data_IF_368840701820
#
_entry.id   IF_368840701820
#
_cell.length_a   1.000
_cell.length_b   1.000
_cell.length_c   1.000
_cell.angle_alpha   90.00
_cell.angle_beta   90.00
_cell.angle_gamma   90.00
#
_symmetry.space_group_name_H-M   'P 1'
#
loop_
_entity.id
_entity.type
_entity.pdbx_description
1 polymer ?
#
# COMPACT_ATOMS: atom_id res chain seq x y z
N UNK A 1 -29.48 -3.65 -32.96
CA UNK A 1 -27.74 -3.72 -32.34
C UNK A 1 -28.30 -4.12 -30.98
N UNK A 2 -29.24 -3.45 -29.89
CA UNK A 2 -29.43 -3.62 -28.44
C UNK A 2 -29.72 -5.42 -28.26
N UNK A 3 -30.58 -6.07 -29.06
CA UNK A 3 -30.80 -6.77 -29.60
C UNK A 3 -29.96 -8.36 -29.39
N UNK A 4 -28.98 -8.12 -30.04
CA UNK A 4 -27.83 -9.03 -30.33
C UNK A 4 -26.93 -9.40 -29.39
N UNK A 5 -26.65 -8.04 -28.35
CA UNK A 5 -25.61 -7.74 -27.72
C UNK A 5 -26.05 -8.92 -26.40
N UNK A 6 -27.70 -9.03 -26.01
CA UNK A 6 -28.03 -9.46 -25.16
C UNK A 6 -27.96 -11.20 -25.11
N UNK A 7 -28.41 -11.22 -26.19
CA UNK A 7 -28.05 -12.85 -27.06
C UNK A 7 -26.83 -13.39 -26.18
N UNK A 8 -25.65 -12.89 -26.85
CA UNK A 8 -24.30 -13.25 -26.64
C UNK A 8 -23.50 -13.06 -25.00
N UNK A 9 -24.03 -12.48 -24.06
CA UNK A 9 -24.26 -12.08 -22.77
C UNK A 9 -24.98 -13.27 -21.99
N UNK A 10 -26.17 -13.65 -22.58
CA UNK A 10 -26.47 -14.78 -21.79
C UNK A 10 -26.45 -16.26 -22.32
N UNK A 11 -26.06 -16.38 -23.09
CA UNK A 11 -24.88 -17.42 -23.59
C UNK A 11 -23.83 -17.63 -22.49
N UNK A 12 -23.03 -16.69 -22.85
CA UNK A 12 -21.76 -16.57 -21.90
C UNK A 12 -22.10 -17.15 -20.42
N UNK A 13 -23.25 -16.64 -20.16
CA UNK A 13 -23.79 -16.43 -18.71
C UNK A 13 -23.86 -17.99 -18.30
N UNK A 14 -24.73 -18.77 -18.70
CA UNK A 14 -24.89 -20.01 -19.17
C UNK A 14 -23.95 -21.07 -19.06
N UNK A 15 -22.96 -20.26 -19.93
CA UNK A 15 -21.44 -21.29 -20.29
C UNK A 15 -20.75 -21.25 -18.93
N UNK A 16 -20.46 -19.93 -18.26
CA UNK A 16 -19.73 -19.80 -17.42
C UNK A 16 -20.94 -20.38 -15.58
N UNK A 17 -22.25 -20.51 -15.76
CA UNK A 17 -22.57 -21.65 -14.93
C UNK A 17 -22.56 -23.26 -14.80
N UNK A 18 -22.38 -23.59 -15.53
CA UNK A 18 -21.92 -24.88 -16.15
C UNK A 18 -20.73 -24.74 -16.04
N UNK A 19 -19.46 -24.58 -16.31
CA UNK A 19 -18.22 -24.89 -15.63
C UNK A 19 -18.02 -24.27 -14.15
N UNK A 20 -18.79 -23.85 -13.20
CA UNK A 20 -18.69 -24.09 -11.89
C UNK A 20 -19.07 -24.75 -11.29
N UNK A 21 -19.47 -26.01 -11.86
CA UNK A 21 -20.01 -27.32 -11.36
C UNK A 21 -18.82 -28.24 -11.27
N UNK A 22 -17.99 -28.07 -11.81
CA UNK A 22 -17.00 -29.44 -12.38
C UNK A 22 -15.72 -28.79 -12.15
N UNK A 23 -14.79 -28.41 -11.08
CA UNK A 23 -13.64 -28.30 -10.89
C UNK A 23 -13.67 -27.98 -9.39
N UNK A 24 -13.24 -29.56 -8.87
CA UNK A 24 -12.93 -30.27 -7.92
C UNK A 24 -12.03 -31.31 -8.38
N UNK A 25 -10.65 -30.90 -8.54
CA UNK A 25 -9.77 -31.79 -8.99
C UNK A 25 -7.93 -31.07 -8.57
N UNK A 26 -7.81 -30.96 -7.30
CA UNK A 26 -6.93 -30.65 -6.57
C UNK A 26 -5.49 -31.90 -7.45
N UNK A 27 -4.44 -31.67 -7.70
CA UNK A 27 -3.18 -32.29 -7.81
C UNK A 27 -1.96 -31.83 -7.00
N UNK A 28 -1.76 -32.59 -5.86
CA UNK A 28 -0.61 -32.41 -5.13
C UNK A 28 0.45 -32.44 -6.02
N UNK A 29 1.24 -31.28 -6.16
CA UNK A 29 2.78 -31.43 -7.15
C UNK A 29 4.19 -31.54 -5.89
N UNK A 30 5.10 -32.18 -6.22
CA UNK A 30 5.89 -33.06 -5.62
C UNK A 30 7.00 -31.68 -5.44
N UNK A 31 7.16 -31.99 -4.28
CA UNK A 31 7.65 -30.33 -3.12
C UNK A 31 10.00 -30.47 -3.87
N UNK A 32 10.30 -31.72 -3.76
CA UNK A 32 11.28 -32.18 -3.75
C UNK A 32 12.01 -31.68 -4.95
N UNK A 33 11.71 -31.82 -6.20
CA UNK A 33 11.98 -31.06 -7.42
C UNK A 33 12.57 -29.82 -7.44
N UNK A 34 11.84 -28.65 -6.87
CA UNK A 34 11.53 -27.35 -6.91
C UNK A 34 12.71 -26.94 -5.28
N UNK A 35 12.92 -27.42 -4.71
CA UNK A 35 14.33 -27.34 -3.73
C UNK A 35 16.04 -27.06 -4.70
N UNK A 36 16.13 -28.03 -6.03
CA UNK A 36 16.78 -27.82 -6.96
C UNK A 36 17.53 -26.58 -7.48
N UNK A 37 15.97 -25.82 -8.04
CA UNK A 37 16.38 -24.66 -8.00
C UNK A 37 16.89 -23.47 -7.02
N UNK A 38 16.88 -23.54 -6.00
CA UNK A 38 17.35 -22.57 -4.91
C UNK A 38 18.53 -22.30 -4.33
N UNK A 39 19.16 -23.32 -5.04
CA UNK A 39 20.61 -23.27 -5.01
C UNK A 39 21.45 -22.34 -5.87
N UNK A 40 21.50 -20.97 -5.19
CA UNK A 40 23.23 -20.45 -5.17
C UNK A 40 23.17 -19.12 -3.62
N UNK A 41 24.14 -19.70 -2.93
CA UNK A 41 24.83 -19.27 -1.94
C UNK A 41 24.65 -18.43 -1.02
N UNK A 42 23.96 -18.54 0.08
CA UNK A 42 24.21 -18.22 1.03
C UNK A 42 22.90 -16.95 1.54
N UNK A 43 21.57 -17.93 1.56
CA UNK A 43 20.91 -17.43 2.59
C UNK A 43 19.95 -18.64 3.38
N UNK A 44 20.21 -19.36 4.19
CA UNK A 44 19.68 -20.69 4.94
C UNK A 44 18.31 -19.76 5.74
N UNK A 45 16.95 -19.60 4.84
CA UNK A 45 15.60 -18.75 6.08
C UNK A 45 14.85 -20.43 5.42
N UNK A 46 15.23 -21.09 6.17
CA UNK A 46 14.11 -22.42 6.17
C UNK A 46 13.86 -22.92 7.73
N UNK A 47 13.08 -22.64 8.37
CA UNK A 47 13.17 -22.75 9.89
C UNK A 47 12.74 -21.94 11.68
N UNK A 48 13.62 -20.31 10.89
CA UNK A 48 13.27 -19.62 11.76
C UNK A 48 12.10 -18.75 12.25
N UNK A 49 11.37 -19.02 13.50
CA UNK A 49 10.28 -17.75 13.51
C UNK A 49 10.35 -16.48 13.37
N UNK A 50 9.50 -16.21 12.78
CA UNK A 50 9.07 -14.66 12.53
C UNK A 50 9.70 -13.39 13.56
N UNK A 51 9.93 -14.43 14.69
CA UNK A 51 10.33 -13.53 15.84
C UNK A 51 11.75 -13.35 15.47
N UNK A 52 12.74 -13.90 14.59
CA UNK A 52 14.12 -13.50 14.69
C UNK A 52 14.55 -13.35 13.17
N UNK A 53 13.44 -12.79 12.50
CA UNK A 53 13.86 -12.01 10.99
C UNK A 53 13.79 -10.55 11.45
N UNK A 54 15.38 -10.68 12.04
CA UNK A 54 16.52 -9.27 12.09
C UNK A 54 15.53 -8.49 13.28
N UNK A 55 16.50 -8.38 14.54
CA UNK A 55 16.36 -7.27 14.99
C UNK A 55 16.61 -5.85 13.88
N UNK A 56 15.71 -5.42 13.50
CA UNK A 56 15.58 -4.12 13.01
C UNK A 56 16.37 -3.09 13.83
N UNK A 57 17.53 -2.46 13.55
CA UNK A 57 18.40 -1.76 13.99
C UNK A 57 17.68 -0.16 14.11
N UNK A 58 16.46 -0.18 14.47
CA UNK A 58 15.80 0.84 14.99
C UNK A 58 16.76 1.65 15.88
N UNK A 59 17.88 0.76 15.84
CA UNK A 59 18.87 2.21 17.23
C UNK A 59 19.46 2.97 16.35
N UNK A 60 19.68 2.87 14.71
CA UNK A 60 20.13 3.80 13.85
C UNK A 60 18.85 4.62 12.79
N UNK A 61 17.56 3.98 13.32
CA UNK A 61 16.60 4.87 12.24
C UNK A 61 16.78 4.34 10.47
N UNK A 62 17.07 3.17 10.26
CA UNK A 62 17.38 2.74 8.62
C UNK A 62 17.25 1.19 9.01
N UNK A 63 17.17 0.95 7.85
CA UNK A 63 16.57 -0.36 6.87
C UNK A 63 16.25 -1.04 5.64
N UNK A 64 16.17 -1.95 5.51
CA UNK A 64 15.72 -2.24 3.91
C UNK A 64 14.81 -3.43 3.81
N UNK A 65 13.98 -3.09 2.59
CA UNK A 65 13.16 -4.40 2.34
C UNK A 65 12.87 -4.48 0.69
N UNK A 66 12.33 -5.73 0.22
CA UNK A 66 12.22 -6.08 -0.90
C UNK A 66 10.56 -6.04 -1.74
N UNK A 67 10.41 -5.78 -2.78
CA UNK A 67 9.39 -5.42 -3.35
C UNK A 67 9.15 -5.94 -4.68
N UNK A 68 8.06 -6.52 -4.93
CA UNK A 68 7.95 -7.00 -6.56
C UNK A 68 6.23 -6.89 -6.80
N UNK A 69 6.33 -6.41 -8.01
CA UNK A 69 4.60 -6.17 -8.71
C UNK A 69 4.60 -7.38 -9.69
N UNK A 70 3.54 -7.64 -10.26
CA UNK A 70 3.37 -8.58 -11.29
C UNK A 70 1.88 -9.22 -11.48
N UNK A 71 2.12 -8.84 -12.34
CA UNK A 71 0.51 -9.03 -13.27
C UNK A 71 0.53 -10.60 -13.35
N UNK A 72 -0.11 -11.38 -13.27
CA UNK A 72 0.09 -12.86 -12.53
C UNK A 72 -1.29 -13.99 -13.95
N UNK A 73 -1.82 -13.15 -14.61
CA UNK A 73 -2.35 -13.23 -15.92
C UNK A 73 -3.49 -14.25 -15.64
N UNK A 74 -3.88 -14.06 -14.20
CA UNK A 74 -4.82 -14.99 -13.56
C UNK A 74 -6.73 -15.44 -14.10
N UNK A 75 -6.49 -14.40 -15.17
CA UNK A 75 -7.94 -14.97 -15.46
C UNK A 75 -8.37 -16.20 -16.17
N UNK A 76 -9.89 -16.66 -15.97
CA UNK A 76 -10.03 -17.66 -16.64
C UNK A 76 -9.13 -18.13 -17.54
N UNK A 77 -8.48 -19.64 -18.44
CA UNK A 77 -7.73 -19.83 -18.85
C UNK A 77 -8.39 -19.61 -20.44
N UNK A 78 -8.97 -19.92 -20.91
CA UNK A 78 -9.77 -19.36 -22.26
C UNK A 78 -9.63 -17.72 -22.64
N UNK A 79 -9.57 -17.04 -21.59
CA UNK A 79 -9.36 -15.52 -21.57
C UNK A 79 -7.77 -14.98 -21.28
N UNK A 80 -7.04 -16.06 -21.02
CA UNK A 80 -5.45 -16.03 -20.20
C UNK A 80 -4.76 -16.10 -21.67
N UNK A 81 -4.04 -15.16 -22.05
CA UNK A 81 -2.57 -15.35 -22.63
C UNK A 81 -1.58 -16.14 -22.30
N UNK A 82 -1.66 -17.07 -21.15
CA UNK A 82 -1.35 -17.41 -20.42
C UNK A 82 -1.89 -18.65 -20.46
N UNK A 83 -0.73 -20.04 -19.38
CA UNK A 83 -1.65 -21.41 -18.81
C UNK A 83 -1.88 -20.76 -17.54
N UNK A 84 -2.49 -20.24 -16.29
CA UNK A 84 -2.85 -19.64 -15.07
C UNK A 84 -3.14 -21.31 -14.50
N UNK A 85 -3.79 -22.27 -15.41
CA UNK A 85 -3.90 -23.29 -13.76
C UNK A 85 -2.87 -24.21 -14.17
N UNK A 86 -1.92 -24.45 -14.76
CA UNK A 86 -0.72 -24.67 -14.85
C UNK A 86 0.66 -24.00 -13.80
N UNK A 87 0.65 -22.42 -14.74
CA UNK A 87 1.65 -21.74 -13.97
C UNK A 87 1.44 -21.31 -12.67
N UNK A 88 0.17 -21.00 -12.27
CA UNK A 88 -0.44 -20.39 -11.01
C UNK A 88 0.74 -21.01 -9.74
N UNK A 89 0.63 -22.14 -9.40
CA UNK A 89 1.08 -23.34 -8.38
C UNK A 89 2.90 -22.96 -8.60
N UNK A 90 3.28 -22.34 -9.27
CA UNK A 90 4.62 -22.32 -9.40
C UNK A 90 5.13 -20.97 -9.26
N UNK A 91 4.27 -20.06 -8.90
CA UNK A 91 4.60 -18.28 -8.85
C UNK A 91 4.60 -18.09 -7.11
N UNK A 92 3.93 -18.86 -6.21
CA UNK A 92 3.66 -18.68 -4.70
C UNK A 92 5.13 -19.01 -4.75
N UNK A 93 5.95 -20.31 -4.44
CA UNK A 93 7.46 -20.47 -3.61
C UNK A 93 8.45 -19.36 -4.67
N UNK A 94 7.87 -19.14 -5.73
CA UNK A 94 9.08 -18.01 -5.90
C UNK A 94 9.04 -16.63 -5.71
N UNK A 95 7.84 -16.11 -5.09
CA UNK A 95 7.36 -14.79 -4.72
C UNK A 95 7.98 -14.62 -3.17
N UNK A 96 8.25 -15.50 -2.36
CA UNK A 96 8.58 -16.33 -0.85
C UNK A 96 9.90 -14.77 -0.38
N UNK A 97 11.38 -15.12 -1.25
CA UNK A 97 11.96 -14.00 -1.42
C UNK A 97 11.87 -12.64 -1.54
N UNK A 98 10.92 -12.33 -1.64
CA UNK A 98 10.54 -10.54 -1.34
C UNK A 98 9.26 -10.70 -0.42
N UNK A 99 9.63 -8.99 0.80
CA UNK A 99 8.70 -8.74 1.62
C UNK A 99 7.50 -8.48 1.40
N UNK A 100 7.06 -7.24 0.16
CA UNK A 100 5.97 -7.06 -0.02
C UNK A 100 5.90 -7.52 -1.36
N UNK A 101 4.50 -7.91 -1.56
CA UNK A 101 4.35 -8.39 -3.31
C UNK A 101 3.19 -7.75 -3.36
N UNK A 102 2.77 -7.11 -5.17
CA UNK A 102 1.40 -6.60 -5.13
C UNK A 102 1.19 -7.04 -6.34
N UNK A 103 -0.18 -8.32 -6.38
CA UNK A 103 -0.14 -8.83 -7.58
C UNK A 103 -1.53 -8.51 -8.42
N UNK A 104 -1.40 -8.18 -9.38
CA UNK A 104 -2.52 -7.83 -10.60
C UNK A 104 -2.91 -9.07 -11.19
N UNK A 105 -4.62 -8.79 -11.61
CA UNK A 105 -4.98 -9.92 -12.35
C UNK A 105 -5.18 -11.16 -11.70
N UNK A 106 -4.69 -11.59 -10.34
CA UNK A 106 -5.63 -12.42 -9.92
C UNK A 106 -7.08 -13.00 -8.97
N UNK A 107 -7.41 -13.12 -9.86
CA UNK A 107 -8.67 -13.33 -10.26
C UNK A 107 -9.11 -15.12 -9.83
N UNK A 108 -8.62 -15.83 -10.90
CA UNK A 108 -9.73 -17.06 -10.81
C UNK A 108 -8.91 -18.15 -9.90
N UNK A 109 -7.14 -18.07 -10.26
CA UNK A 109 -6.60 -18.82 -9.27
C UNK A 109 -5.58 -18.59 -7.79
N UNK A 110 -6.40 -17.44 -7.28
CA UNK A 110 -5.96 -16.93 -6.27
C UNK A 110 -5.63 -17.99 -5.56
N UNK A 111 -6.51 -18.76 -5.42
CA UNK A 111 -6.65 -19.71 -4.07
C UNK A 111 -5.20 -20.71 -4.14
N UNK A 112 -4.94 -21.35 -5.39
CA UNK A 112 -3.69 -22.22 -5.77
C UNK A 112 -2.49 -21.50 -5.88
N UNK A 113 -2.58 -19.68 -6.17
CA UNK A 113 -1.51 -19.05 -5.36
C UNK A 113 -1.04 -19.03 -4.00
N UNK A 114 -2.01 -18.35 -3.42
CA UNK A 114 -1.82 -18.50 -1.75
C UNK A 114 -1.70 -19.91 -1.17
N UNK A 115 -2.13 -21.25 -1.83
CA UNK A 115 -1.63 -22.01 -1.05
C UNK A 115 -0.44 -22.64 -0.97
N UNK A 116 0.33 -21.87 -1.94
CA UNK A 116 1.82 -22.52 -2.02
C UNK A 116 2.57 -20.94 -2.02
N UNK A 117 1.98 -19.81 -1.80
CA UNK A 117 2.92 -18.80 -0.64
C UNK A 117 2.93 -18.63 0.57
N UNK A 118 4.13 -18.19 1.18
CA UNK A 118 4.64 -17.80 2.80
C UNK A 118 4.31 -16.81 3.33
N UNK A 119 3.91 -15.39 2.88
CA UNK A 119 3.41 -14.34 3.36
C UNK A 119 2.50 -14.59 4.48
N UNK A 120 2.36 -13.88 5.76
CA UNK A 120 1.28 -14.65 6.71
C UNK A 120 0.39 -12.95 6.50
N UNK A 121 0.81 -11.77 6.13
CA UNK A 121 -0.38 -10.99 6.10
C UNK A 121 -0.59 -10.73 4.39
N UNK A 122 -1.96 -11.30 4.15
CA UNK A 122 -2.66 -11.43 2.63
C UNK A 122 -3.68 -10.77 2.66
N UNK A 123 -4.29 -9.47 1.61
CA UNK A 123 -5.43 -9.36 1.43
C UNK A 123 -6.56 -10.38 0.99
N UNK A 124 -7.46 -10.60 1.73
CA UNK A 124 -8.45 -11.09 1.00
C UNK A 124 -8.95 -10.91 -0.26
N UNK A 125 -8.86 -11.97 -1.34
CA UNK A 125 -9.56 -11.76 -2.51
C UNK A 125 -10.42 -10.92 -3.31
N UNK A 126 -11.14 -10.20 -3.84
CA UNK A 126 -12.37 -9.57 -4.25
C UNK A 126 -13.17 -10.63 -4.97
N UNK A 127 -13.14 -11.52 -5.63
CA UNK A 127 -13.64 -12.40 -6.52
C UNK A 127 -13.17 -13.04 -7.85
N UNK A 128 -13.29 -13.52 -8.30
CA UNK A 128 -12.91 -14.00 -9.79
C UNK A 128 -13.13 -13.07 -10.92
N UNK A 129 -13.09 -12.97 -11.91
CA UNK A 129 -13.19 -12.43 -13.33
C UNK A 129 -14.19 -11.78 -13.80
N UNK A 130 -14.93 -11.13 -13.24
CA UNK A 130 -16.29 -10.15 -13.12
C UNK A 130 -16.74 -9.79 -12.09
N UNK A 131 -16.22 -10.27 -11.12
CA UNK A 131 -16.43 -9.79 -9.84
C UNK A 131 -15.32 -9.14 -9.02
N UNK A 132 -14.37 -9.91 -9.03
CA UNK A 132 -12.96 -9.02 -8.16
C UNK A 132 -12.02 -8.03 -9.58
N UNK A 133 -11.91 -7.39 -8.52
CA UNK A 133 -10.50 -6.07 -8.96
C UNK A 133 -9.14 -6.64 -9.47
N UNK A 134 -8.77 -8.10 -8.97
CA UNK A 134 -7.89 -8.88 -9.67
C UNK A 134 -6.70 -8.28 -8.67
N UNK A 135 -6.91 -7.51 -7.88
CA UNK A 135 -5.60 -7.16 -7.29
C UNK A 135 -5.12 -7.58 -5.50
N UNK A 136 -4.58 -8.08 -5.43
CA UNK A 136 -4.18 -8.58 -3.98
C UNK A 136 -2.76 -8.26 -3.77
N UNK A 137 -2.53 -8.12 -2.33
CA UNK A 137 -1.29 -8.00 -1.59
C UNK A 137 -1.19 -8.76 -0.58
N UNK A 138 0.36 -9.34 -0.72
CA UNK A 138 0.91 -10.61 -0.01
C UNK A 138 2.23 -9.74 0.75
N UNK A 139 2.41 -9.99 2.20
CA UNK A 139 3.38 -9.52 2.71
C UNK A 139 4.15 -9.75 3.97
N UNK A 140 5.35 -9.82 4.42
CA UNK A 140 5.93 -10.19 5.75
C UNK A 140 5.73 -9.01 6.36
N UNK A 141 5.46 -8.05 6.25
CA UNK A 141 4.64 -6.77 7.14
C UNK A 141 3.19 -7.02 7.27
N UNK A 142 2.95 -6.43 8.76
CA UNK A 142 1.46 -6.31 8.60
C UNK A 142 1.42 -4.60 8.64
N UNK A 143 -0.33 -5.04 7.49
CA UNK A 143 -0.94 -3.97 7.41
C UNK A 143 -2.23 -4.13 7.53
N UNK A 144 -2.52 -2.32 8.07
CA UNK A 144 -3.87 -1.62 8.10
C UNK A 144 -4.47 -1.13 7.02
N UNK A 145 -5.60 -0.30 7.13
CA UNK A 145 -6.14 0.56 6.31
C UNK A 145 -6.81 -0.16 5.15
N UNK A 146 -6.62 -1.25 4.74
CA UNK A 146 -6.63 -1.50 3.40
C UNK A 146 -8.02 -1.47 2.71
N UNK A 147 -8.16 -0.97 1.70
CA UNK A 147 -8.98 -0.46 0.64
C UNK A 147 -8.53 -0.52 -0.40
N UNK A 148 -9.92 -1.16 -0.98
CA UNK A 148 -10.06 -1.19 -2.63
C UNK A 148 -11.26 -0.04 -3.36
N UNK A 149 -10.47 0.73 -4.47
CA UNK A 149 -11.43 1.60 -5.29
C UNK A 149 -11.24 0.92 -6.85
N UNK A 150 -12.79 1.20 -7.13
CA UNK A 150 -12.48 1.26 -8.46
C UNK A 150 -12.55 2.03 -9.61
N UNK A 151 -12.18 2.27 -11.44
CA UNK A 151 -12.30 2.92 -11.71
C UNK A 151 -13.05 3.69 -11.97
N UNK A 152 -13.41 4.98 -12.15
CA UNK A 152 -15.01 5.36 -12.49
C UNK A 152 -14.79 5.74 -14.09
N UNK A 153 -13.70 5.48 -14.80
CA UNK A 153 -13.75 5.17 -16.13
C UNK A 153 -13.12 3.98 -16.52
N UNK A 154 -13.46 3.25 -17.34
CA UNK A 154 -13.26 2.48 -18.36
C UNK A 154 -13.39 2.07 -19.93
N UNK A 155 -12.98 1.69 -20.47
CA UNK A 155 -13.19 1.25 -21.76
C UNK A 155 -12.94 -0.59 -22.12
N UNK A 156 -13.69 -0.76 -23.41
CA UNK A 156 -13.34 -2.32 -23.96
C UNK A 156 -13.58 -3.38 -22.47
N UNK A 157 -13.13 -4.23 -22.82
CA UNK A 157 -13.16 -5.24 -21.90
C UNK A 157 -13.06 -5.20 -20.49
N UNK A 158 -12.05 -4.30 -20.13
CA UNK A 158 -11.58 -3.79 -18.93
C UNK A 158 -13.05 -3.32 -18.28
N UNK A 159 -14.00 -3.03 -18.98
CA UNK A 159 -15.72 -2.63 -18.25
C UNK A 159 -15.96 -3.80 -17.43
N UNK A 160 -15.66 -4.85 -17.86
CA UNK A 160 -16.23 -6.27 -17.75
C UNK A 160 -16.04 -6.72 -16.01
N UNK A 161 -14.86 -6.38 -15.66
CA UNK A 161 -14.48 -6.42 -14.41
C UNK A 161 -14.41 -5.05 -13.56
N UNK A 162 -14.86 -5.10 -12.34
CA UNK A 162 -14.94 -3.90 -11.98
C UNK A 162 -12.81 -3.39 -11.59
N UNK A 163 -12.00 -3.17 -12.52
CA UNK A 163 -10.83 -3.02 -12.36
C UNK A 163 -10.78 -1.76 -11.54
N UNK A 164 -9.26 -1.42 -10.84
CA UNK A 164 -8.51 -0.02 -9.90
C UNK A 164 -7.91 -0.05 -9.23
N UNK A 165 -7.61 0.35 -8.60
CA UNK A 165 -6.40 0.15 -7.63
C UNK A 165 -6.85 -0.03 -5.61
N UNK A 166 -5.73 -0.74 -4.85
CA UNK A 166 -5.82 -0.69 -3.24
C UNK A 166 -4.84 0.31 -2.77
N UNK A 167 -5.10 0.40 -1.44
CA UNK A 167 -3.73 0.97 -0.34
C UNK A 167 -4.42 0.24 0.85
N UNK A 168 -2.71 -0.24 1.05
CA UNK A 168 -2.16 -0.74 2.23
C UNK A 168 -1.41 0.26 3.02
N UNK A 169 -1.50 0.35 4.24
CA UNK A 169 -0.88 0.73 5.27
C UNK A 169 -0.23 -0.14 6.20
N UNK A 170 1.28 -0.34 5.18
CA UNK A 170 2.30 -1.22 6.52
C UNK A 170 3.04 -0.41 6.91
N UNK A 171 3.11 -1.41 8.54
CA UNK A 171 4.43 -0.97 9.29
C UNK A 171 5.51 -1.73 8.95
N UNK A 172 6.35 -1.28 8.44
CA UNK A 172 7.93 -1.93 8.09
C UNK A 172 8.88 -2.25 9.05
N UNK A 173 8.86 -1.05 10.06
CA UNK A 173 9.44 -1.80 11.31
C UNK A 173 8.53 -0.54 12.48
N UNK A 174 8.78 -0.74 13.63
CA UNK A 174 8.09 -0.35 14.56
C UNK A 174 8.24 1.39 14.68
N UNK A 175 7.06 1.89 14.46
CA UNK A 175 7.07 3.47 14.42
C UNK A 175 6.96 3.70 12.58
N UNK A 176 7.42 2.60 11.64
CA UNK A 176 7.44 3.35 10.51
C UNK A 176 6.90 2.44 9.15
N UNK A 177 5.77 3.73 8.97
CA UNK A 177 4.43 3.08 8.26
C UNK A 177 5.02 3.91 6.62
N UNK A 178 4.46 2.95 5.82
CA UNK A 178 4.61 3.29 4.56
C UNK A 178 3.73 2.82 3.86
N UNK A 179 2.45 4.40 2.87
CA UNK A 179 0.93 3.71 2.16
C UNK A 179 1.82 3.07 1.53
N UNK A 180 1.08 1.85 0.22
CA UNK A 180 1.38 0.61 -0.36
C UNK A 180 0.37 0.35 -1.18
N UNK A 181 0.58 1.07 -2.72
CA UNK A 181 -0.91 1.01 -4.09
C UNK A 181 -0.59 -0.04 -4.79
N UNK A 182 -1.87 -0.90 -4.90
CA UNK A 182 -1.62 -1.60 -5.99
C UNK A 182 -2.72 -1.09 -7.05
N UNK A 183 -2.07 -1.47 -8.45
CA UNK A 183 -3.14 -1.18 -9.64
C UNK A 183 -3.30 -1.56 -10.20
N UNK A 184 -3.86 -2.05 -11.57
CA UNK A 184 -4.03 -2.25 -12.67
C UNK A 184 -5.07 -1.18 -13.66
N UNK A 185 -4.61 -0.64 -14.67
CA UNK A 185 -5.00 0.67 -15.61
C UNK A 185 -5.55 0.13 -16.81
N UNK A 186 -6.73 0.47 -17.26
CA UNK A 186 -7.20 0.40 -18.51
C UNK A 186 -6.60 -0.04 -19.60
N UNK A 187 -6.58 -1.41 -20.20
CA UNK A 187 -5.27 -1.89 -20.90
C UNK A 187 -5.37 -1.38 -22.49
N UNK A 188 -5.14 -1.42 -23.57
CA UNK A 188 -5.21 -1.48 -24.84
C UNK A 188 -4.98 0.14 -25.23
N UNK A 189 -4.82 0.59 -26.87
CA UNK A 189 -4.10 1.94 -27.07
C UNK A 189 -5.29 2.71 -28.15
N UNK A 190 -6.32 1.72 -28.33
CA UNK A 190 -7.62 3.12 -28.96
C UNK A 190 -7.72 4.29 -28.17
N UNK A 191 -8.22 5.32 -28.61
CA UNK A 191 -8.31 6.80 -28.10
C UNK A 191 -9.42 6.85 -27.02
N UNK A 192 -10.09 5.90 -26.84
CA UNK A 192 -10.97 5.87 -25.72
C UNK A 192 -10.45 4.64 -24.59
N UNK A 193 -9.19 4.25 -24.89
CA UNK A 193 -8.43 3.54 -23.89
C UNK A 193 -7.33 4.29 -22.94
N UNK A 194 -7.46 4.94 -24.19
CA UNK A 194 -6.07 6.16 -23.87
C UNK A 194 -6.38 7.15 -23.04
N UNK A 195 -7.94 7.49 -23.03
CA UNK A 195 -8.86 8.18 -22.18
C UNK A 195 -9.23 7.54 -21.10
N UNK A 196 -9.52 6.45 -20.54
CA UNK A 196 -9.79 5.67 -19.56
C UNK A 196 -8.68 5.80 -18.92
N UNK A 197 -7.72 5.37 -19.14
CA UNK A 197 -5.89 5.19 -18.66
C UNK A 197 -5.55 6.42 -17.74
N UNK A 198 -5.65 7.54 -18.59
CA UNK A 198 -5.59 8.78 -18.28
C UNK A 198 -6.30 9.26 -17.02
N UNK A 199 -7.70 9.23 -17.18
CA UNK A 199 -8.52 9.04 -15.68
C UNK A 199 -8.67 8.32 -14.26
N UNK A 200 -7.74 7.18 -15.06
CA UNK A 200 -7.34 6.21 -13.51
C UNK A 200 -6.25 6.40 -13.13
N UNK A 201 -5.52 7.11 -13.53
CA UNK A 201 -3.81 7.63 -13.23
C UNK A 201 -4.44 8.94 -12.44
N UNK A 202 -5.40 9.65 -13.00
CA UNK A 202 -5.48 11.03 -12.30
C UNK A 202 -6.60 10.71 -11.00
N UNK A 203 -7.15 9.83 -11.05
CA UNK A 203 -8.23 9.36 -9.96
C UNK A 203 -7.02 8.61 -8.79
N UNK A 204 -6.39 8.08 -9.09
CA UNK A 204 -5.29 7.22 -8.14
C UNK A 204 -4.57 8.70 -7.45
N UNK A 205 -3.85 9.34 -8.04
CA UNK A 205 -3.32 10.31 -7.75
C UNK A 205 -3.81 11.34 -6.85
N UNK A 206 -5.40 11.90 -7.16
CA UNK A 206 -6.18 12.29 -6.45
C UNK A 206 -6.36 11.93 -4.93
N UNK A 207 -6.78 10.43 -5.24
CA UNK A 207 -6.87 9.64 -4.04
C UNK A 207 -5.96 9.33 -2.74
N UNK A 208 -4.50 9.31 -3.73
CA UNK A 208 -3.23 9.50 -2.56
C UNK A 208 -2.84 11.12 -2.01
N UNK A 209 -3.56 12.01 -2.73
CA UNK A 209 -3.36 13.39 -2.32
C UNK A 209 -4.26 13.53 -0.99
N UNK A 210 -5.54 12.88 -0.66
CA UNK A 210 -6.67 12.68 0.03
C UNK A 210 -5.97 11.81 1.31
N UNK A 211 -5.60 10.78 1.09
CA UNK A 211 -5.33 9.50 1.83
C UNK A 211 -4.48 9.45 2.67
N UNK A 212 -3.30 9.74 1.51
CA UNK A 212 -1.83 9.77 2.10
C UNK A 212 -0.87 10.93 2.15
N UNK A 213 -1.87 11.99 2.66
CA UNK A 213 -0.89 13.74 2.77
C UNK A 213 -0.39 13.51 4.15
N UNK A 214 0.89 13.46 3.94
CA UNK A 214 1.95 13.51 4.87
C UNK A 214 2.61 12.11 5.24
N UNK A 215 2.30 11.09 4.56
CA UNK A 215 2.76 9.66 4.35
C UNK A 215 3.99 9.31 3.43
N UNK A 216 4.73 8.30 3.49
CA UNK A 216 5.81 7.96 2.59
C UNK A 216 4.80 6.79 2.09
N UNK A 217 4.50 7.02 0.52
CA UNK A 217 4.12 6.30 -0.32
C UNK A 217 5.00 5.66 -1.09
N UNK A 218 4.49 4.28 -1.71
CA UNK A 218 5.01 3.28 -3.08
C UNK A 218 3.55 3.05 -3.66
N UNK A 219 3.49 3.41 -5.05
CA UNK A 219 2.87 2.54 -6.12
C UNK A 219 3.40 2.20 -6.61
N UNK A 220 2.83 1.01 -6.95
CA UNK A 220 3.33 -0.34 -8.14
C UNK A 220 1.92 -1.16 -9.12
N UNK A 221 2.70 -1.70 -9.90
CA UNK A 221 1.09 -2.33 -10.96
C UNK A 221 1.46 -2.13 -12.38
N UNK A 222 0.77 -2.60 -12.59
CA UNK A 222 0.36 -2.96 -14.36
C UNK A 222 0.25 -1.18 -14.70
N UNK A 223 0.35 -0.38 -15.05
CA UNK A 223 -0.19 0.83 -15.41
C UNK A 223 -0.03 1.00 -17.18
N UNK A 224 -0.28 -0.42 -17.89
CA UNK A 224 -0.74 0.10 -18.69
C UNK A 224 -0.29 0.54 -20.38
N UNK A 225 0.99 1.34 -19.88
CA UNK A 225 1.20 2.48 -20.42
C UNK A 225 3.39 2.56 -20.19
N UNK A 226 3.46 3.27 -21.19
CA UNK A 226 4.93 3.69 -21.19
C UNK A 226 5.34 5.21 -21.73
N UNK A 227 6.18 5.92 -20.83
CA UNK A 227 6.64 7.24 -21.29
C UNK A 227 6.83 7.43 -22.24
N UNK A 228 7.10 6.56 -23.38
CA UNK A 228 7.37 6.95 -24.83
C UNK A 228 5.73 7.12 -25.32
N UNK A 229 4.78 6.81 -24.67
CA UNK A 229 3.14 6.74 -25.23
C UNK A 229 2.95 8.26 -25.23
N UNK A 230 2.40 8.78 -26.27
CA UNK A 230 1.98 10.02 -26.95
C UNK A 230 0.69 10.54 -26.32
N UNK A 231 -0.04 9.36 -26.15
CA UNK A 231 -1.52 9.51 -25.56
C UNK A 231 -1.98 9.27 -24.05
N UNK A 232 -0.90 9.18 -23.24
CA UNK A 232 -0.97 8.76 -22.01
C UNK A 232 -0.53 9.81 -21.28
N UNK A 233 -0.39 10.05 -19.54
CA UNK A 233 -0.48 10.89 -18.72
C UNK A 233 0.61 10.34 -17.89
N UNK A 234 1.22 9.25 -17.64
CA UNK A 234 1.77 8.20 -16.38
C UNK A 234 3.16 9.64 -15.94
N UNK A 235 3.68 10.45 -16.67
CA UNK A 235 4.00 11.69 -16.31
C UNK A 235 3.26 12.65 -14.76
N UNK A 236 2.85 12.54 -14.48
CA UNK A 236 1.89 13.11 -13.54
C UNK A 236 2.33 12.32 -11.94
N UNK A 237 2.48 11.22 -12.15
CA UNK A 237 3.07 10.53 -11.28
C UNK A 237 4.43 11.50 -10.67
N UNK A 238 5.03 12.22 -11.69
CA UNK A 238 6.62 13.31 -11.39
C UNK A 238 6.21 14.41 -11.23
N UNK A 239 5.10 14.50 -11.57
CA UNK A 239 4.35 16.43 -11.06
C UNK A 239 3.94 15.98 -9.46
N UNK A 240 3.66 15.16 -9.55
CA UNK A 240 2.90 14.89 -8.08
C UNK A 240 4.14 14.59 -7.09
N UNK A 241 5.97 14.60 -7.13
CA UNK A 241 6.34 14.45 -6.72
C UNK A 241 7.22 12.64 -6.34
N UNK A 242 6.48 12.25 -7.28
CA UNK A 242 6.94 10.66 -7.14
C UNK A 242 8.46 10.42 -7.89
N UNK A 243 8.87 9.39 -7.77
CA UNK A 243 10.24 8.70 -8.60
C UNK A 243 10.27 7.17 -9.27
N UNK A 244 10.39 7.50 -10.30
CA UNK A 244 10.11 6.05 -10.92
C UNK A 244 11.29 5.38 -10.82
N UNK A 245 11.60 4.17 -9.92
CA UNK A 245 12.65 3.14 -9.90
C UNK A 245 13.19 3.35 -11.32
N UNK A 246 12.64 2.78 -12.45
CA UNK A 246 13.47 2.78 -13.62
C UNK A 246 14.62 3.71 -14.34
N UNK A 247 13.76 4.63 -14.21
CA UNK A 247 13.83 6.05 -14.40
C UNK A 247 15.18 6.61 -13.73
N UNK A 248 15.26 6.14 -12.49
CA UNK A 248 16.55 6.73 -11.63
C UNK A 248 17.78 5.72 -11.56
N UNK A 249 17.44 4.53 -11.31
CA UNK A 249 18.36 3.76 -11.50
C UNK A 249 18.84 2.88 -12.64
N UNK A 250 17.82 2.81 -13.43
CA UNK A 250 18.81 2.26 -15.08
C UNK A 250 18.82 3.48 -15.79
N UNK A 251 17.99 4.25 -15.94
CA UNK A 251 18.00 5.45 -16.85
C UNK A 251 18.77 7.06 -16.24
N UNK A 252 19.11 6.74 -14.89
CA UNK A 252 19.77 7.73 -14.44
C UNK A 252 19.09 9.10 -14.12
N UNK A 253 17.78 9.07 -14.66
CA UNK A 253 16.79 10.25 -14.26
C UNK A 253 16.27 11.01 -16.03
N UNK A 254 17.16 10.44 -16.93
CA UNK A 254 16.31 10.51 -17.89
C UNK A 254 14.79 9.95 -18.51
N UNK A 255 14.21 11.01 -18.66
CA UNK A 255 12.35 9.79 -18.99
C UNK A 255 13.16 9.64 -20.34
N UNK A 256 12.34 9.10 -21.19
CA UNK A 256 11.92 8.76 -22.53
C UNK A 256 11.06 10.01 -23.12
N UNK A 257 11.19 10.37 -24.58
CA UNK A 257 10.05 11.22 -24.93
C UNK A 257 8.93 10.85 -25.72
N UNK A 258 8.10 11.57 -24.74
CA UNK A 258 6.75 11.09 -25.49
C UNK A 258 6.31 11.27 -26.91
N UNK A 259 5.52 10.53 -26.98
CA UNK A 259 5.49 10.34 -29.05
C UNK A 259 6.64 9.81 -29.63
N UNK A 260 7.38 9.38 -28.84
CA UNK A 260 8.63 8.92 -29.61
C UNK A 260 8.61 6.89 -29.73
N UNK A 261 9.72 6.81 -30.65
CA UNK A 261 9.35 5.13 -30.57
C UNK A 261 9.58 4.56 -29.10
N UNK A 262 8.78 3.18 -29.26
CA UNK A 262 8.73 2.98 -28.25
C UNK A 262 10.03 1.51 -27.99
N UNK A 263 10.49 1.63 -26.63
CA UNK A 263 11.62 1.27 -26.23
C UNK A 263 11.53 -0.28 -25.80
N UNK A 264 11.71 -1.08 -27.36
CA UNK A 264 11.58 -2.38 -26.90
C UNK A 264 12.66 -3.47 -27.26
N UNK A 265 13.90 -2.96 -27.02
CA UNK A 265 15.17 -3.52 -26.82
C UNK A 265 15.30 -4.46 -25.45
N UNK A 266 14.23 -5.55 -25.52
CA UNK A 266 14.13 -6.26 -24.65
C UNK A 266 15.15 -7.62 -24.39
N UNK A 267 15.39 -8.25 -25.48
CA UNK A 267 15.99 -9.90 -25.62
C UNK A 267 17.20 -9.84 -25.46
N UNK A 268 17.42 -10.71 -24.14
CA UNK A 268 18.50 -11.28 -24.00
C UNK A 268 19.12 -9.72 -22.79
N UNK A 269 18.49 -8.60 -22.70
CA UNK A 269 18.40 -7.83 -21.68
C UNK A 269 16.98 -6.93 -21.14
N UNK A 270 16.36 -7.20 -20.42
CA UNK A 270 15.21 -7.39 -20.33
C UNK A 270 15.51 -6.00 -18.91
N UNK A 271 16.16 -6.02 -18.44
CA UNK A 271 16.77 -4.89 -17.18
C UNK A 271 17.47 -4.14 -17.79
N UNK A 272 16.80 -3.24 -18.69
CA UNK A 272 18.06 -2.08 -19.45
C UNK A 272 17.19 -1.05 -19.78
N UNK A 273 18.28 -0.23 -20.38
CA UNK A 273 17.37 1.23 -20.38
C UNK A 273 16.60 1.29 -21.73
N UNK A 274 16.69 0.26 -22.70
CA UNK A 274 16.41 0.38 -23.97
C UNK A 274 14.97 -0.69 -24.07
N UNK A 275 15.08 -1.32 -22.98
CA UNK A 275 13.22 -2.06 -22.46
C UNK A 275 12.52 -1.08 -21.73
N UNK A 276 11.43 -0.85 -22.24
CA UNK A 276 10.50 -0.09 -21.68
C UNK A 276 9.33 -0.89 -21.32
N UNK A 277 9.10 -1.58 -20.17
CA UNK A 277 7.76 -2.54 -19.40
C UNK A 277 6.78 -1.46 -18.72
N UNK A 278 5.91 -2.09 -18.77
CA UNK A 278 4.36 -1.39 -18.36
C UNK A 278 4.14 -1.54 -16.92
N UNK A 279 4.90 -2.57 -16.46
CA UNK A 279 4.63 -2.36 -15.12
C UNK A 279 5.81 -1.30 -14.59
N UNK A 280 5.27 -0.75 -13.28
CA UNK A 280 6.26 0.63 -12.86
C UNK A 280 6.21 -0.11 -11.01
N UNK A 281 7.07 0.91 -10.79
CA UNK A 281 7.29 1.56 -9.27
C UNK A 281 7.55 3.06 -8.89
N UNK A 282 6.84 3.25 -8.77
CA UNK A 282 6.56 4.84 -8.18
C UNK A 282 7.06 4.75 -6.62
N UNK A 283 7.80 5.84 -5.96
CA UNK A 283 8.00 6.12 -4.65
C UNK A 283 8.07 7.19 -4.15
N UNK A 284 7.80 7.96 -3.13
CA UNK A 284 7.63 9.58 -2.32
C UNK A 284 8.01 9.24 -1.21
N UNK A 285 8.89 10.05 -0.91
CA UNK A 285 9.03 9.96 1.30
C UNK A 285 8.59 10.83 1.50
N UNK A 286 8.69 11.14 2.58
CA UNK A 286 8.12 12.06 3.97
C UNK A 286 8.82 12.90 4.01
N UNK A 287 8.92 13.98 5.42
CA UNK A 287 9.49 14.81 6.36
C UNK A 287 10.30 13.95 7.19
N UNK A 288 9.98 13.05 7.32
CA UNK A 288 10.12 11.83 8.10
C UNK A 288 10.90 10.74 7.55
N UNK A 289 10.43 10.23 6.67
CA UNK A 289 10.95 8.61 5.73
C UNK A 289 11.48 9.08 4.55
N UNK A 290 13.20 9.00 4.41
CA UNK A 290 13.44 8.92 3.03
C UNK A 290 13.02 7.32 2.49
N UNK A 291 13.01 6.97 1.22
CA UNK A 291 13.37 5.98 0.75
C UNK A 291 13.90 6.25 -0.87
N UNK A 292 14.75 4.93 -0.55
CA UNK A 292 15.93 4.98 -1.79
C UNK A 292 16.02 3.86 -2.29
N UNK A 293 15.58 3.53 -3.42
CA UNK A 293 15.84 2.27 -4.50
C UNK A 293 17.12 1.93 -4.28
N UNK A 294 17.63 0.67 -4.15
CA UNK A 294 18.85 -0.09 -4.53
C UNK A 294 19.36 -0.95 -5.44
N UNK A 295 17.58 -1.70 -5.93
CA UNK A 295 17.89 -2.29 -7.41
C UNK A 295 16.85 -2.21 -8.26
N UNK A 296 16.65 -2.41 -9.56
CA UNK A 296 16.05 -2.88 -10.26
C UNK A 296 16.02 -4.10 -11.27
N UNK A 297 15.08 -5.20 -11.12
CA UNK A 297 14.95 -6.21 -11.81
C UNK A 297 13.54 -6.52 -12.53
N UNK A 298 13.83 -6.75 -13.68
CA UNK A 298 13.00 -7.53 -14.46
C UNK A 298 13.25 -9.58 -14.14
N UNK A 299 12.57 -10.39 -13.45
CA UNK A 299 12.81 -11.12 -12.83
C UNK A 299 12.45 -12.22 -13.36
N UNK A 300 13.27 -12.02 -14.76
CA UNK A 300 12.55 -12.86 -16.06
C UNK A 300 13.66 -14.26 -16.22
N UNK A 301 14.40 -14.43 -15.99
CA UNK A 301 15.13 -15.77 -15.22
C UNK A 301 14.60 -16.75 -13.80
N UNK A 302 13.75 -15.88 -12.79
CA UNK A 302 12.99 -16.38 -11.88
C UNK A 302 11.67 -17.16 -11.90
N UNK A 303 10.77 -16.07 -12.74
CA UNK A 303 9.07 -16.41 -12.96
C UNK A 303 9.24 -17.59 -14.17
N UNK A 304 10.41 -18.28 -14.47
CA UNK A 304 10.07 -19.35 -15.57
C UNK A 304 9.30 -20.66 -15.33
N UNK A 305 8.72 -21.52 -16.32
CA UNK A 305 7.96 -22.52 -15.74
C UNK A 305 9.34 -23.72 -15.57
N UNK A 306 9.40 -24.57 -14.83
CA UNK A 306 10.92 -25.24 -14.67
C UNK A 306 11.06 -26.42 -15.21
N UNK A 307 10.13 -26.81 -16.38
CA UNK A 307 10.60 -27.97 -17.52
C UNK A 307 11.00 -27.31 -18.66
N UNK A 308 9.90 -25.90 -19.14
CA UNK A 308 10.15 -25.38 -20.44
C UNK A 308 11.28 -24.14 -20.81
N UNK A 309 11.18 -23.53 -19.23
CA UNK A 309 11.86 -22.24 -19.29
C UNK A 309 11.39 -21.07 -19.76
N UNK A 310 9.47 -21.57 -20.41
CA UNK A 310 8.91 -20.02 -20.68
C UNK A 310 8.60 -19.29 -19.77
N UNK A 311 8.09 -18.34 -19.71
CA UNK A 311 7.56 -17.11 -18.53
C UNK A 311 5.90 -18.07 -17.95
N UNK A 312 6.25 -18.06 -16.93
CA UNK A 312 4.77 -18.10 -16.25
C UNK A 312 3.68 -17.53 -16.12
N UNK A 313 4.10 -15.69 -17.01
CA UNK A 313 2.84 -14.99 -17.14
C UNK A 313 3.28 -14.71 -18.61
N UNK A 314 2.17 -13.83 -18.92
CA UNK A 314 2.55 -12.54 -20.48
C UNK A 314 3.82 -11.47 -19.91
N UNK A 315 3.50 -10.85 -18.71
CA UNK A 315 4.03 -10.10 -18.13
C UNK A 315 5.58 -11.15 -17.36
N UNK A 316 6.26 -9.92 -17.59
CA UNK A 316 7.57 -10.10 -16.53
C UNK A 316 7.52 -9.27 -15.05
N UNK A 317 7.75 -10.02 -13.96
CA UNK A 317 7.76 -9.36 -12.36
C UNK A 317 8.58 -8.56 -12.39
N UNK A 318 8.41 -7.14 -11.82
CA UNK A 318 9.71 -6.19 -11.81
C UNK A 318 10.11 -5.86 -10.41
N UNK A 319 10.80 -6.22 -9.89
CA UNK A 319 11.59 -6.42 -8.60
C UNK A 319 12.02 -4.88 -8.09
N UNK A 320 12.21 -4.55 -7.08
CA UNK A 320 13.31 -3.93 -6.57
C UNK A 320 13.40 -3.94 -4.87
N UNK A 321 14.76 -3.29 -4.70
CA UNK A 321 14.74 -3.65 -3.17
C UNK A 321 15.57 -2.03 -2.53
N UNK A 322 14.40 -1.30 -1.55
CA UNK A 322 14.41 -0.60 -0.75
C UNK A 322 15.00 0.18 0.14
N UNK A 323 16.07 0.76 0.74
CA UNK A 323 16.69 1.28 2.11
C UNK A 323 15.88 2.47 2.28
N UNK A 324 15.52 2.67 3.53
CA UNK A 324 14.77 3.88 4.02
C UNK A 324 15.53 4.45 5.43
N UNK A 325 15.50 5.47 5.51
CA UNK A 325 16.12 5.88 6.54
C UNK A 325 15.23 7.20 7.32
N UNK A 326 15.27 7.37 8.55
CA UNK A 326 14.87 8.11 9.14
C UNK A 326 15.02 9.72 9.23
N UNK A 327 14.80 10.75 9.20
CA UNK A 327 14.79 11.94 9.06
C UNK A 327 14.83 13.00 10.08
N UNK A 328 14.46 12.72 10.48
CA UNK A 328 13.78 13.10 12.24
C UNK A 328 13.90 12.12 13.57
N UNK A 329 14.29 12.91 14.63
CA UNK A 329 13.92 12.27 15.56
C UNK A 329 12.81 12.32 15.92
N UNK A 330 11.51 11.43 15.07
CA UNK A 330 10.46 11.48 15.51
C UNK A 330 10.15 9.71 15.93
N UNK A 331 9.40 9.39 17.25
CA UNK A 331 8.87 8.32 17.11
C UNK A 331 7.27 7.89 17.24
N UNK A 332 6.68 7.39 16.46
CA UNK A 332 5.39 6.93 16.38
C UNK A 332 4.86 6.08 17.38
N UNK A 333 3.44 6.11 17.60
CA UNK A 333 3.17 5.33 18.21
C UNK A 333 2.44 4.22 16.98
N UNK A 334 1.61 2.75 17.39
CA UNK A 334 0.25 2.47 16.61
C UNK A 334 -0.48 3.45 16.70
N UNK A 335 -1.40 3.14 15.74
CA UNK A 335 -2.86 3.76 15.95
C UNK A 335 -3.75 2.91 16.52
N UNK A 336 -5.06 3.54 17.20
CA UNK A 336 -5.72 2.84 17.59
C UNK A 336 -7.21 3.33 17.04
N UNK A 337 -8.16 2.42 17.17
CA UNK A 337 -9.54 2.92 16.40
C UNK A 337 -9.72 2.31 15.17
N UNK A 338 -10.68 2.72 14.81
CA UNK A 338 -12.02 2.32 13.40
C UNK A 338 -10.84 2.50 11.68
N UNK A 339 -11.32 1.94 10.78
CA UNK A 339 -10.47 2.03 9.55
C UNK A 339 -11.71 3.58 9.04
N UNK A 340 -12.45 4.20 9.54
CA UNK A 340 -13.23 5.31 8.68
C UNK A 340 -12.76 6.15 8.63
N UNK A 341 -13.53 7.32 7.86
CA UNK A 341 -13.02 8.93 8.36
C UNK A 341 -11.88 8.80 6.98
N UNK A 342 -11.09 10.10 6.84
CA UNK A 342 -10.07 9.98 6.01
C UNK A 342 -8.67 10.10 6.73
N UNK A 343 -7.26 9.65 6.21
CA UNK A 343 -6.06 9.50 7.21
C UNK A 343 -5.27 10.73 7.22
N UNK A 344 -4.68 11.02 8.21
CA UNK A 344 -4.06 12.47 8.52
C UNK A 344 -2.31 12.05 9.18
N UNK A 345 -1.72 12.51 8.96
CA UNK A 345 -0.10 12.46 9.51
C UNK A 345 0.44 13.98 9.54
N UNK A 346 0.60 14.68 10.71
CA UNK A 346 1.30 15.71 11.09
C UNK A 346 2.69 16.01 10.66
N UNK A 347 3.47 14.75 10.17
CA UNK A 347 4.87 14.74 9.96
C UNK A 347 5.70 16.13 9.41
N UNK A 348 4.53 16.31 8.33
CA UNK A 348 5.01 17.19 6.91
C UNK A 348 4.80 18.65 7.69
N UNK A 349 4.25 18.84 8.87
CA UNK A 349 3.99 20.24 9.47
C UNK A 349 4.78 20.29 11.19
N UNK A 350 5.58 19.18 11.15
CA UNK A 350 6.28 19.02 12.12
C UNK A 350 7.73 20.00 12.39
N UNK A 351 7.91 21.40 12.41
CA UNK A 351 9.46 21.69 12.78
C UNK A 351 10.14 20.60 13.06
N UNK A 352 11.80 21.07 12.86
CA UNK A 352 13.17 19.92 13.09
C UNK A 352 12.97 19.99 14.37
N UNK A 353 12.77 21.06 15.52
CA UNK A 353 12.57 20.93 16.80
C UNK A 353 10.92 20.92 17.75
N UNK A 354 10.02 20.38 16.93
CA UNK A 354 8.78 20.53 17.44
C UNK A 354 8.53 20.68 19.04
N UNK A 355 7.19 21.71 19.41
CA UNK A 355 7.08 22.05 20.85
C UNK A 355 5.63 22.05 21.03
N UNK A 356 5.23 21.54 21.83
CA UNK A 356 3.47 21.74 22.10
C UNK A 356 3.01 22.89 23.38
N UNK A 357 2.38 23.90 22.84
CA UNK A 357 1.95 24.76 23.36
C UNK A 357 0.56 24.78 24.44
N UNK A 358 -0.57 24.18 23.69
CA UNK A 358 -1.57 24.22 23.69
C UNK A 358 -2.37 22.89 23.16
N UNK A 359 -2.88 21.95 24.09
CA UNK A 359 -3.89 20.57 23.54
C UNK A 359 -5.37 21.19 23.95
N UNK A 360 -6.04 21.18 23.13
CA UNK A 360 -7.59 21.31 22.84
C UNK A 360 -7.84 19.64 22.16
N UNK A 361 -9.17 19.57 23.14
CA UNK A 361 -9.86 18.89 22.50
C UNK A 361 -11.41 18.99 22.44
N UNK A 362 -12.21 18.73 21.37
CA UNK A 362 -13.59 18.39 21.10
C UNK A 362 -14.40 16.93 21.71
N UNK A 363 -15.46 17.23 22.83
CA UNK A 363 -16.21 15.89 22.95
C UNK A 363 -17.34 16.20 23.63
N UNK A 364 -18.12 15.09 22.84
CA UNK A 364 -19.46 15.22 23.57
C UNK A 364 -19.31 13.24 24.51
N UNK A 365 -20.16 12.77 24.16
CA UNK A 365 -20.01 10.86 24.05
C UNK A 365 -18.99 10.32 23.31
N UNK A 366 -18.04 10.92 22.98
CA UNK A 366 -17.11 10.53 21.97
C UNK A 366 -16.16 11.61 21.40
N UNK A 367 -15.24 11.58 21.07
CA UNK A 367 -13.84 12.20 20.80
C UNK A 367 -14.20 13.27 18.89
N UNK A 368 -14.97 13.99 19.12
CA UNK A 368 -15.31 14.93 17.94
C UNK A 368 -13.71 15.42 17.47
N UNK A 369 -13.15 16.02 17.88
CA UNK A 369 -11.91 16.44 17.51
C UNK A 369 -10.68 16.35 18.35
N UNK A 370 -9.26 16.58 18.32
CA UNK A 370 -8.47 16.68 18.54
C UNK A 370 -7.31 17.95 18.01
N UNK A 371 -6.39 18.70 18.65
CA UNK A 371 -5.67 19.78 18.11
C UNK A 371 -4.56 20.06 18.80
N UNK A 372 -3.70 20.46 18.69
CA UNK A 372 -2.19 20.55 19.40
C UNK A 372 -1.70 21.56 18.68
N UNK A 373 -1.16 22.77 19.21
CA UNK A 373 -0.72 24.22 19.16
C UNK A 373 0.53 24.21 19.06
N UNK A 374 1.69 24.22 18.70
CA UNK A 374 2.84 24.51 18.84
C UNK A 374 3.32 25.25 19.20
N UNK A 375 4.63 25.87 19.61
CA UNK A 375 5.22 27.24 20.08
C UNK A 375 5.55 27.96 19.12
N UNK A 376 5.53 27.67 17.99
CA UNK A 376 5.52 28.45 16.71
C UNK A 376 4.64 28.94 16.00
N UNK A 377 3.22 28.70 16.54
CA UNK A 377 2.06 28.96 16.35
C UNK A 377 1.35 27.92 15.32
N UNK A 378 2.47 27.07 14.84
CA UNK A 378 1.84 25.81 14.18
C UNK A 378 0.41 25.17 14.53
N UNK A 379 -0.60 25.53 14.25
CA UNK A 379 -2.03 24.48 14.78
C UNK A 379 -2.04 22.75 13.70
N UNK A 380 -2.01 22.11 14.43
CA UNK A 380 -2.22 20.54 13.95
C UNK A 380 -3.81 20.39 14.61
N UNK A 381 -4.83 20.05 13.94
CA UNK A 381 -6.15 19.59 14.01
C UNK A 381 -6.87 19.01 13.16
N UNK A 382 -7.74 17.85 13.69
CA UNK A 382 -8.14 16.49 13.41
C UNK A 382 -9.47 16.58 13.44
N UNK A 383 -10.75 15.81 12.83
CA UNK A 383 -11.79 15.91 13.39
C UNK A 383 -12.95 17.03 12.96
N UNK A 384 -13.99 17.02 13.66
CA UNK A 384 -14.99 17.35 13.29
C UNK A 384 -15.69 18.63 14.38
N UNK A 385 -16.45 19.28 13.93
CA UNK A 385 -16.90 20.60 14.78
C UNK A 385 -17.82 20.43 15.89
N UNK A 386 -18.55 18.89 16.71
CA UNK A 386 -19.28 18.36 16.93
C UNK A 386 -18.56 18.84 18.67
N UNK A 387 -18.83 18.24 19.97
CA UNK A 387 -18.82 17.84 21.18
C UNK A 387 -18.34 19.69 21.45
N UNK A 388 -18.15 19.25 22.74
CA UNK A 388 -17.80 20.96 23.59
C UNK A 388 -15.85 21.33 23.24
N UNK A 389 -15.84 22.03 23.26
CA UNK A 389 -14.06 22.60 23.37
C UNK A 389 -13.54 22.95 25.04
N UNK A 390 -12.64 22.26 24.92
CA UNK A 390 -11.79 21.90 26.28
C UNK A 390 -10.41 22.25 25.40
N UNK A 391 -9.67 23.09 26.65
CA UNK A 391 -8.34 23.73 26.31
C UNK A 391 -7.09 23.30 27.72
N UNK A 392 -5.85 23.18 27.36
CA UNK A 392 -4.94 22.79 28.15
C UNK A 392 -3.77 23.73 27.53
N UNK A 393 -3.63 24.81 27.89
CA UNK A 393 -2.27 25.38 27.74
C UNK A 393 -1.07 24.76 28.54
N UNK A 394 -0.22 24.57 28.68
CA UNK A 394 1.22 24.15 29.12
C UNK A 394 2.13 24.95 29.58
N UNK A 395 2.73 24.65 30.96
CA UNK A 395 3.50 25.86 31.07
C UNK A 395 5.06 25.94 30.18
N UNK A 396 6.23 26.40 30.92
CA UNK A 396 7.22 26.58 30.17
C UNK A 396 8.29 25.34 30.18
N UNK A 397 8.25 24.54 30.76
CA UNK A 397 9.06 23.08 31.22
C UNK A 397 7.83 22.08 31.00
N UNK A 398 6.24 22.18 30.76
CA UNK A 398 5.85 21.47 30.86
C UNK A 398 5.53 20.57 29.23
N UNK A 399 5.43 19.20 29.44
CA UNK A 399 4.87 18.27 27.86
C UNK A 399 4.29 17.33 28.40
N UNK A 400 3.19 16.80 27.27
CA UNK A 400 2.27 16.10 27.30
C UNK A 400 3.13 14.79 26.99
N UNK A 401 3.08 13.67 28.35
CA UNK A 401 3.66 12.50 28.20
C UNK A 401 3.17 11.26 28.04
N UNK A 402 1.62 11.27 28.25
CA UNK A 402 1.08 9.89 28.04
C UNK A 402 -0.19 10.28 27.08
N UNK A 403 -0.96 9.84 26.38
CA UNK A 403 -2.33 9.55 26.10
C UNK A 403 -3.12 8.52 26.48
N UNK A 404 -4.01 8.25 27.59
CA UNK A 404 -4.54 7.15 27.36
C UNK A 404 -6.09 7.70 26.13
N UNK A 405 -6.63 6.22 25.44
CA UNK A 405 -7.71 6.10 24.35
C UNK A 405 -8.83 5.13 24.68
N UNK A 406 -9.87 5.57 24.16
CA UNK A 406 -10.90 4.06 24.61
C UNK A 406 -11.65 4.13 23.38
N UNK A 407 -11.93 3.38 22.66
CA UNK A 407 -12.64 2.99 21.27
C UNK A 407 -14.02 2.53 21.31
N UNK A 408 -15.01 2.59 20.71
CA UNK A 408 -16.82 1.83 20.86
C UNK A 408 -16.98 1.58 19.38
N UNK A 409 -18.03 1.15 19.05
CA UNK A 409 -18.96 0.96 17.64
C UNK A 409 -20.28 2.12 18.05
N UNK A 410 -20.17 2.55 17.06
CA UNK A 410 -21.73 4.17 16.86
C UNK A 410 -21.55 3.91 15.61
N UNK A 411 -23.05 3.61 15.46
CA UNK A 411 -23.87 3.19 13.57
C UNK A 411 -22.66 2.44 13.34
N UNK A 412 -22.50 0.57 13.65
CA UNK A 412 -21.48 0.76 12.39
C UNK A 412 -20.17 0.96 12.28
N UNK A 413 -19.52 1.88 12.79
CA UNK A 413 -18.67 2.57 12.47
C UNK A 413 -18.00 2.42 13.96
N UNK A 414 -16.52 2.16 13.89
CA UNK A 414 -15.56 2.24 15.26
C UNK A 414 -15.00 3.47 15.29
N UNK A 415 -15.08 4.15 16.24
CA UNK A 415 -14.50 5.53 16.97
C UNK A 415 -13.90 5.59 18.10
N UNK A 416 -12.58 7.12 18.42
CA UNK A 416 -12.49 6.76 19.43
C UNK A 416 -13.62 7.83 20.60
N UNK A 417 -13.98 6.82 21.61
CA UNK A 417 -15.10 7.41 22.32
C UNK A 417 -14.16 8.24 23.57
N UNK A 418 -13.25 7.83 23.78
CA UNK A 418 -12.84 8.99 24.95
C UNK A 418 -11.05 9.18 24.72
N UNK A 419 -10.69 10.27 25.27
CA UNK A 419 -9.34 10.11 25.66
C UNK A 419 -8.67 11.05 26.59
N UNK A 420 -7.40 10.76 27.29
CA UNK A 420 -7.02 11.45 28.50
C UNK A 420 -5.91 11.59 28.14
N UNK A 421 -5.51 12.97 28.05
CA UNK A 421 -4.13 13.27 27.98
C UNK A 421 -3.65 13.66 29.23
N UNK A 422 -1.83 13.22 29.56
CA UNK A 422 -1.24 13.46 30.74
C UNK A 422 -0.44 14.55 30.34
N UNK A 423 0.07 15.48 31.31
CA UNK A 423 1.73 16.43 31.28
C UNK A 423 2.11 15.69 32.10
N UNK A 424 3.34 16.30 31.89
CA UNK A 424 4.85 15.56 32.93
C UNK A 424 4.64 16.11 34.04
N UNK A 425 3.79 17.22 34.39
CA UNK A 425 3.51 17.89 35.77
C UNK A 425 1.87 17.17 36.47
N UNK A 426 1.71 15.97 35.65
CA UNK A 426 0.51 15.58 36.46
C UNK A 426 -0.79 15.70 36.35
N UNK A 427 -1.07 17.14 35.42
CA UNK A 427 -2.54 17.91 34.69
C UNK A 427 -2.69 16.87 33.70
N UNK A 428 -4.37 17.08 33.66
CA UNK A 428 -4.70 16.14 32.60
C UNK A 428 -5.88 17.11 31.98
N UNK A 429 -6.02 16.94 30.39
CA UNK A 429 -7.19 16.71 29.46
C UNK A 429 -7.23 15.93 29.03
N UNK A 430 -9.21 15.47 29.25
CA UNK A 430 -9.64 14.57 29.27
C UNK A 430 -11.33 14.71 28.87
N UNK A 431 -12.21 14.30 27.97
CA UNK A 431 -13.19 13.91 27.12
C UNK A 431 -14.37 12.73 26.47
N UNK A 432 -14.77 12.69 26.51
CA UNK A 432 -15.67 11.59 26.21
C UNK A 432 -16.06 10.80 26.76
N UNK A 433 -16.63 9.40 26.49
CA UNK A 433 -16.86 8.16 28.02
C UNK A 433 -16.46 7.11 27.14
N UNK A 434 -15.80 6.86 28.74
CA UNK A 434 -14.71 5.27 28.64
C UNK A 434 -15.68 4.17 28.13
N UNK A 435 -14.87 3.26 27.75
CA UNK A 435 -15.53 1.93 27.06
C UNK A 435 -14.71 0.72 27.86
N UNK A 436 -14.89 -0.34 27.17
CA UNK A 436 -14.19 -1.41 27.95
C UNK A 436 -12.49 -1.69 27.01
N UNK A 437 -12.85 -1.02 25.76
CA UNK A 437 -11.36 -1.29 25.12
C UNK A 437 -10.64 -0.20 24.75
N UNK A 438 -9.73 -0.08 25.55
CA UNK A 438 -8.41 1.14 25.78
C UNK A 438 -7.02 0.74 25.78
N UNK A 439 -6.30 1.59 25.28
CA UNK A 439 -4.89 1.69 24.96
C UNK A 439 -4.19 2.66 25.67
N UNK A 440 -2.90 2.59 25.94
CA UNK A 440 -2.24 4.14 26.52
C UNK A 440 -0.78 4.21 25.83
N UNK A 441 -0.66 5.69 25.40
CA UNK A 441 0.73 5.54 24.89
C UNK A 441 1.21 6.38 25.70
N UNK A 442 2.58 6.23 25.96
CA UNK A 442 3.25 7.07 27.08
C UNK A 442 4.67 7.39 26.11
N UNK A 443 5.22 8.47 26.06
CA UNK A 443 6.51 9.03 25.82
C UNK A 443 7.43 8.52 26.57
N UNK A 444 8.55 8.26 25.60
CA UNK A 444 9.89 7.81 26.65
C UNK A 444 10.27 8.71 27.38
N UNK A 445 11.36 8.28 28.47
CA UNK A 445 11.69 9.73 29.19
C UNK A 445 12.56 10.72 27.98
N UNK A 446 12.28 12.02 28.67
CA UNK A 446 12.75 13.22 27.80
C UNK A 446 11.98 13.51 26.51
N UNK A 447 11.16 12.79 26.38
CA UNK A 447 10.24 12.95 24.87
C UNK A 447 8.75 12.94 25.50
N UNK A 448 8.31 14.34 24.36
CA UNK A 448 6.28 14.34 24.37
C UNK A 448 6.38 14.56 23.52
N UNK A 449 4.49 14.55 23.42
CA UNK A 449 3.65 14.16 22.17
C UNK A 449 3.67 15.92 21.72
N UNK A 450 4.00 15.70 20.07
CA UNK A 450 3.82 16.77 19.18
C UNK A 450 3.44 17.05 18.09
N UNK A 451 2.36 15.55 18.12
CA UNK A 451 1.88 15.81 16.71
C UNK A 451 1.00 14.86 17.09
N UNK A 452 -0.09 14.38 15.59
CA UNK A 452 -1.06 13.21 15.94
C UNK A 452 -0.68 12.19 14.45
N UNK A 453 -0.93 11.19 14.36
CA UNK A 453 -1.62 10.46 12.79
C UNK A 453 -2.54 9.39 12.95
N UNK A 454 -3.59 9.18 12.13
CA UNK A 454 -4.00 8.38 12.47
C UNK A 454 -5.87 8.85 11.47
N UNK A 455 -7.17 8.76 11.91
CA UNK A 455 -8.18 8.80 10.64
C UNK A 455 -9.18 9.58 11.24
N UNK A 456 -9.56 10.55 10.76
CA UNK A 456 -10.99 11.59 10.84
C UNK A 456 -11.77 11.70 9.93
N UNK A 457 -13.16 12.09 10.60
CA UNK A 457 -14.08 12.51 9.61
C UNK A 457 -14.55 13.65 10.65
N UNK A 458 -16.11 13.66 10.83
CA UNK A 458 -16.89 14.80 11.82
C UNK A 458 -16.67 13.60 13.02
N UNK A 459 -15.62 12.99 14.03
CA UNK A 459 -15.41 12.74 14.65
C UNK A 459 -13.67 12.27 14.68
N UNK A 460 -13.13 11.67 15.39
CA UNK A 460 -11.84 10.98 15.63
C UNK A 460 -12.46 9.32 15.32
N UNK A 461 -11.58 8.98 14.37
CA UNK A 461 -12.15 7.40 13.91
C UNK A 461 -10.85 6.69 14.57
N UNK A 462 -10.08 6.81 14.56
CA UNK A 462 -8.22 6.10 14.80
C UNK A 462 -7.65 7.32 15.31
N UNK A 463 -6.77 7.08 15.96
CA UNK A 463 -5.40 7.92 16.73
C UNK A 463 -4.51 7.50 17.26
N UNK A 464 -3.10 7.71 16.73
CA UNK A 464 -1.48 7.64 17.60
C UNK A 464 -1.36 8.82 17.55
N UNK A 465 -0.24 8.82 18.18
CA UNK A 465 0.64 10.46 18.90
C UNK A 465 2.31 9.99 18.17
N UNK A 466 3.10 10.98 17.69
CA UNK A 466 4.17 11.32 17.85
C UNK A 466 4.82 11.81 18.76
N UNK A 467 6.04 11.07 19.09
CA UNK A 467 7.28 11.93 20.11
C UNK A 467 8.14 12.58 19.22
N UNK A 468 8.63 13.47 19.99
CA UNK A 468 10.08 13.98 19.93
C UNK A 468 10.57 14.52 21.35
N UNK A 469 12.10 14.35 21.47
CA UNK A 469 12.92 15.05 22.69
C UNK A 469 12.15 16.49 23.16
N UNK A 470 11.95 16.27 24.46
CA UNK A 470 11.83 17.68 25.36
C UNK A 470 12.97 18.48 24.88
N UNK A 471 12.86 19.45 24.96
CA UNK A 471 14.01 20.67 25.03
C UNK A 471 14.15 21.48 26.25
#
# INVERSE_FOLDING_TARGET
MKIEQSRKVLALLVGILLFLLNCNGEKAINTESLLGLVQKTSQTKIGTNYSDLAVIDTVNGTGSFSLLTYNVAGLLEPFSSSNPSENTPYMGPLMTPFDLIQVQEDFNYHASLYANDSHPYRSATSGGMGIGDGLNTLSYFPFSDFQRVDWDACNGTDCLTPKGFTLARHKVAPGVFLDVYNFHTNASTEDADLAARRSNVLQILNFIESNSAGNAVIVMGDTNTRYTRSGDNIREFINHGFTDVWIQLIRGGSYPTQGGDALTDCEGHRTSAGCEVVDKIFYRGNSYISLSPSSYLMEDARFVHPVTGVPLSDHYAVSSTFNYSLLQNLLYSDTFGGPHGTAFNDANSLPSSPSALKLSLRSGSRVDAVSLQLTNGTVLSHGGTGGSLQTLTLGTTEYLDQVKLCSGVKSSHTRIFYAQFRTSLGRFLTGGSTTSTCTTYSAPNGWGIVGFHGRSGDEIDKLGVIFAPVQ
#
